data_IF_111043709477
#
_entry.id   IF_111043709477
#
_cell.length_a   1.000
_cell.length_b   1.000
_cell.length_c   1.000
_cell.angle_alpha   90.00
_cell.angle_beta   90.00
_cell.angle_gamma   90.00
#
_symmetry.space_group_name_H-M   'P 1'
#
loop_
_entity.id
_entity.type
_entity.pdbx_description
1 polymer ?
#
# COMPACT_ATOMS: atom_id res chain seq x y z
N UNK A 1 6.76 -1.40 7.79
CA UNK A 1 5.30 -1.77 8.38
C UNK A 1 4.41 -1.59 7.46
N UNK A 2 2.86 -2.15 7.19
CA UNK A 2 2.10 -2.10 6.45
C UNK A 2 0.94 -1.47 7.38
N UNK A 3 0.31 -0.30 6.65
CA UNK A 3 -1.45 0.15 7.55
C UNK A 3 -2.17 -1.47 7.46
N UNK A 4 -2.81 -1.28 8.69
CA UNK A 4 -3.87 -2.37 8.58
C UNK A 4 -5.21 -1.68 8.27
N UNK A 5 -5.89 -2.09 7.76
CA UNK A 5 -7.22 -2.17 8.04
C UNK A 5 -8.25 -3.26 7.90
N UNK A 6 -8.82 -4.08 9.08
CA UNK A 6 -9.06 -4.96 9.72
C UNK A 6 -10.93 -5.55 9.11
N UNK A 7 -11.31 -4.04 8.52
CA UNK A 7 -12.70 -4.10 8.66
C UNK A 7 -12.48 -4.51 6.85
N UNK A 8 -11.99 -4.44 5.70
CA UNK A 8 -11.72 -4.87 4.82
C UNK A 8 -10.56 -6.03 4.57
N UNK A 9 -10.10 -6.48 5.44
CA UNK A 9 -8.87 -7.85 5.36
C UNK A 9 -7.56 -7.29 5.01
N UNK A 10 -7.07 -5.65 4.54
CA UNK A 10 -5.88 -5.21 4.26
C UNK A 10 -5.04 -5.20 5.22
N UNK A 11 -3.73 -5.51 5.24
CA UNK A 11 -2.57 -5.16 5.26
C UNK A 11 -2.35 -6.77 6.91
N UNK A 12 -3.42 -7.47 6.09
CA UNK A 12 -2.93 -8.94 6.83
C UNK A 12 -3.04 -10.43 6.36
N UNK A 13 -2.88 -10.36 4.36
CA UNK A 13 -2.55 -11.12 3.90
C UNK A 13 -1.47 -11.05 3.09
N UNK A 14 -0.52 -11.31 3.99
CA UNK A 14 1.59 -11.88 3.39
C UNK A 14 1.33 -10.48 2.07
N UNK A 15 1.03 -9.36 2.31
CA UNK A 15 0.95 -8.03 1.32
C UNK A 15 2.67 -7.49 1.63
N UNK A 16 3.02 -7.80 2.93
CA UNK A 16 4.49 -7.48 2.93
C UNK A 16 5.27 -8.64 1.75
N UNK A 17 5.00 -9.56 1.42
CA UNK A 17 5.95 -9.81 0.13
C UNK A 17 6.01 -9.07 -1.11
N UNK A 18 4.96 -8.37 -1.20
CA UNK A 18 5.41 -8.08 -2.59
C UNK A 18 6.02 -6.02 -2.12
N UNK A 19 6.84 -5.84 -1.02
CA UNK A 19 7.31 -4.64 -0.48
C UNK A 19 8.88 -5.31 -0.98
N UNK A 20 9.62 -4.67 -1.67
CA UNK A 20 10.91 -4.42 -1.90
C UNK A 20 11.65 -3.29 -1.66
N UNK A 21 12.79 -3.17 -1.81
CA UNK A 21 13.61 -1.75 -1.25
C UNK A 21 14.73 -2.38 -2.07
N UNK A 22 15.25 -0.94 -2.93
CA UNK A 22 16.87 -1.25 -3.43
C UNK A 22 17.59 -0.22 -2.31
N UNK A 23 19.13 -0.74 -2.63
CA UNK A 23 20.19 0.13 -1.61
C UNK A 23 21.23 0.10 -2.99
N UNK A 24 21.33 1.72 -2.88
CA UNK A 24 22.06 2.75 -4.06
C UNK A 24 22.98 3.40 -3.42
N UNK A 25 24.29 3.40 -4.34
CA UNK A 25 25.23 4.70 -4.28
C UNK A 25 24.74 5.96 -3.74
N UNK A 26 24.85 6.20 -2.75
CA UNK A 26 25.03 8.27 -2.63
C UNK A 26 25.54 8.88 -3.24
N UNK A 27 26.98 8.16 -3.97
CA UNK A 27 28.26 9.12 -4.42
C UNK A 27 29.00 7.98 -5.32
N UNK A 28 29.95 8.43 -5.68
CA UNK A 28 30.63 7.31 -7.43
C UNK A 28 31.92 6.35 -6.19
N UNK A 29 31.21 5.28 -6.18
CA UNK A 29 32.02 4.46 -5.59
C UNK A 29 33.51 3.64 -6.31
N UNK A 30 34.49 3.07 -5.59
CA UNK A 30 35.11 2.16 -6.37
C UNK A 30 35.03 0.59 -5.68
N UNK A 31 34.79 -0.05 -6.29
CA UNK A 31 34.26 -1.25 -5.48
C UNK A 31 35.84 -2.29 -5.51
N UNK A 32 36.16 -3.13 -5.01
CA UNK A 32 37.10 -4.11 -4.69
C UNK A 32 38.06 -4.22 -5.55
N UNK A 33 37.42 -5.21 -6.65
CA UNK A 33 37.66 -5.33 -7.73
C UNK A 33 38.39 -4.59 -9.00
N UNK A 34 38.11 -3.04 -8.79
CA UNK A 34 38.12 -1.62 -9.60
C UNK A 34 36.74 -1.28 -10.30
N UNK A 35 35.89 -2.16 -10.29
CA UNK A 35 35.19 -1.51 -11.06
C UNK A 35 34.27 -0.16 -10.38
N UNK A 36 33.73 0.80 -11.42
CA UNK A 36 32.66 2.17 -10.73
C UNK A 36 31.38 1.76 -10.63
N UNK A 37 31.21 2.34 -9.46
CA UNK A 37 29.50 1.71 -8.48
C UNK A 37 28.85 3.71 -9.11
N UNK A 38 28.66 3.79 -9.99
CA UNK A 38 27.81 5.15 -10.11
C UNK A 38 26.86 5.79 -9.31
N UNK A 39 26.85 7.08 -8.78
CA UNK A 39 26.00 7.64 -8.51
C UNK A 39 24.28 6.93 -8.77
N UNK A 40 23.48 7.26 -7.63
CA UNK A 40 22.78 6.20 -7.78
C UNK A 40 22.33 5.11 -8.25
N UNK A 41 23.26 4.04 -8.21
CA UNK A 41 23.79 2.97 -9.14
C UNK A 41 23.02 2.25 -7.74
N UNK A 42 22.32 0.87 -8.59
CA UNK A 42 21.79 0.14 -7.70
C UNK A 42 22.18 -0.73 -7.39
N UNK A 43 22.81 -0.96 -6.35
CA UNK A 43 23.73 -2.34 -6.12
C UNK A 43 22.98 -4.00 -5.60
N UNK A 44 22.26 -3.68 -4.81
CA UNK A 44 21.26 -5.02 -4.34
C UNK A 44 19.48 -4.27 -4.53
N UNK A 45 18.97 -5.18 -4.68
CA UNK A 45 17.45 -5.44 -4.22
C UNK A 45 17.21 -6.61 -3.25
N UNK A 46 16.55 -5.67 -2.25
CA UNK A 46 16.68 -6.34 -0.55
C UNK A 46 14.71 -6.69 -0.78
N UNK A 47 14.50 -8.40 -0.32
CA UNK A 47 13.31 -8.60 -0.27
C UNK A 47 13.07 -8.50 1.40
N UNK A 48 12.01 -8.27 1.84
CA UNK A 48 11.17 -8.11 3.05
C UNK A 48 11.27 -10.10 3.67
N UNK A 49 11.71 -10.01 5.31
CA UNK A 49 11.51 -11.56 5.38
C UNK A 49 9.70 -11.20 6.09
N UNK A 50 9.15 -12.54 6.73
CA UNK A 50 8.19 -12.51 7.61
C UNK A 50 7.89 -11.31 8.57
N UNK A 51 8.82 -11.28 8.96
CA UNK A 51 8.85 -10.19 10.11
C UNK A 51 9.53 -8.47 9.73
N UNK A 52 9.30 -8.68 8.50
CA UNK A 52 9.50 -7.26 7.78
C UNK A 52 10.97 -6.43 7.80
N UNK A 53 11.69 -7.34 7.87
CA UNK A 53 13.12 -7.15 8.17
C UNK A 53 13.51 -7.73 6.64
N UNK A 54 14.70 -6.87 6.02
CA UNK A 54 15.29 -6.63 4.95
C UNK A 54 16.81 -6.52 5.66
N UNK A 55 17.81 -7.66 5.00
CA UNK A 55 19.15 -7.72 4.99
C UNK A 55 19.93 -7.66 3.74
N UNK A 56 20.99 -6.73 3.68
CA UNK A 56 21.62 -6.42 2.69
C UNK A 56 22.76 -7.97 2.92
N UNK A 57 23.44 -8.05 1.58
CA UNK A 57 23.78 -9.73 1.46
C UNK A 57 25.30 -9.16 0.95
N UNK A 58 25.52 -8.04 0.11
CA UNK A 58 26.69 -7.70 -1.08
C UNK A 58 27.32 -7.02 -0.22
N UNK A 59 28.52 -7.43 -0.16
CA UNK A 59 30.01 -6.74 0.11
C UNK A 59 29.98 -5.26 -0.32
N UNK A 60 30.07 -4.28 0.29
CA UNK A 60 30.36 -3.03 -0.40
C UNK A 60 31.39 -2.45 0.41
N UNK A 61 31.91 -1.49 -0.62
CA UNK A 61 33.13 -0.72 0.19
C UNK A 61 32.67 0.65 1.06
N UNK A 62 33.46 1.04 1.68
CA UNK A 62 33.56 2.76 2.56
C UNK A 62 33.26 3.40 2.06
N UNK A 63 31.61 4.27 2.10
CA UNK A 63 31.02 5.10 1.62
C UNK A 63 29.57 5.31 2.18
N UNK A 64 28.76 6.68 1.29
CA UNK A 64 27.40 6.88 1.18
C UNK A 64 26.28 6.23 0.50
N UNK A 65 25.46 5.58 1.11
CA UNK A 65 24.70 4.89 0.50
C UNK A 65 22.71 5.16 0.81
N UNK A 66 22.43 5.17 0.31
CA UNK A 66 20.88 5.24 0.37
C UNK A 66 19.60 4.07 0.42
N UNK A 67 18.86 3.69 1.08
CA UNK A 67 18.02 3.15 0.74
C UNK A 67 16.34 3.33 0.33
N UNK A 68 15.86 2.91 -0.12
CA UNK A 68 14.52 3.50 -1.35
C UNK A 68 13.72 2.03 -1.38
N UNK A 69 12.36 2.38 -1.45
CA UNK A 69 11.57 1.36 -1.63
C UNK A 69 11.56 1.03 -3.55
N UNK A 70 11.00 -0.06 -3.78
CA UNK A 70 11.38 -0.24 -5.18
C UNK A 70 9.50 -0.34 -5.68
N UNK A 71 9.55 -1.38 -4.70
CA UNK A 71 7.56 -1.56 -4.93
C UNK A 71 6.67 -2.51 -3.46
N UNK A 72 5.68 -2.05 -3.41
CA UNK A 72 4.40 -2.18 -2.45
C UNK A 72 3.79 -2.71 -3.09
N UNK A 73 2.65 -3.67 -2.22
CA UNK A 73 1.32 -3.81 -2.35
C UNK A 73 0.36 -2.77 -3.12
N UNK A 74 -0.49 -3.08 -4.45
CA UNK A 74 -1.33 -2.54 -5.12
C UNK A 74 -2.20 -1.56 -3.95
N UNK A 75 -2.17 -1.59 -2.42
CA UNK A 75 -3.53 -1.32 -1.54
C UNK A 75 -2.46 0.06 -1.25
N UNK A 76 -1.17 0.24 -1.31
CA UNK A 76 -0.12 1.36 -0.89
C UNK A 76 0.00 2.40 -1.60
N UNK A 77 0.80 3.52 -0.99
CA UNK A 77 1.39 4.54 -1.89
C UNK A 77 2.89 3.83 -1.84
N UNK A 78 3.88 3.86 -2.62
CA UNK A 78 4.79 3.54 -3.37
C UNK A 78 5.64 5.22 -2.91
N UNK A 79 6.53 4.73 -1.65
CA UNK A 79 7.75 5.92 -1.27
C UNK A 79 8.59 6.03 -2.12
N UNK A 80 8.84 7.47 -2.40
CA UNK A 80 10.11 8.07 -3.05
C UNK A 80 10.88 8.32 -2.19
N UNK A 81 10.79 8.46 -0.96
CA UNK A 81 11.85 8.52 -0.02
C UNK A 81 13.32 7.89 -0.20
N UNK A 82 13.93 8.67 0.34
CA UNK A 82 15.72 8.18 0.05
C UNK A 82 15.81 8.07 1.72
N UNK A 83 16.47 6.56 2.40
CA UNK A 83 16.37 6.62 3.56
C UNK A 83 18.41 6.70 3.74
N UNK A 84 19.32 7.92 3.81
CA UNK A 84 20.90 7.81 4.10
C UNK A 84 21.34 7.04 4.70
N UNK A 85 22.95 6.00 4.42
CA UNK A 85 23.29 4.94 4.76
C UNK A 85 25.05 5.47 4.92
N UNK A 86 25.16 5.56 5.88
CA UNK A 86 26.69 6.18 6.21
C UNK A 86 27.72 4.79 6.38
N UNK A 87 28.31 3.90 5.11
CA UNK A 87 29.38 3.27 5.68
C UNK A 87 30.65 3.18 6.11
N UNK A 88 31.40 3.74 7.24
CA UNK A 88 32.41 4.23 7.75
C UNK A 88 33.46 2.83 8.16
N UNK A 89 34.45 3.35 8.24
CA UNK A 89 35.47 2.61 9.28
C UNK A 89 35.60 2.61 10.38
N UNK A 90 35.07 1.47 11.52
CA UNK A 90 34.83 1.31 12.31
C UNK A 90 35.69 0.93 13.54
N UNK A 91 36.80 0.26 12.73
CA UNK A 91 38.18 -0.18 13.61
C UNK A 91 38.57 -1.81 13.09
N UNK A 92 39.87 -2.25 13.58
CA UNK A 92 40.30 -3.59 12.76
C UNK A 92 39.68 -4.68 13.77
N UNK A 93 38.99 -4.33 14.99
CA UNK A 93 38.36 -5.16 16.12
C UNK A 93 37.18 -5.53 15.66
N UNK A 94 36.29 -4.53 15.36
CA UNK A 94 35.24 -4.76 14.66
C UNK A 94 34.89 -5.38 13.66
N UNK A 95 34.51 -6.75 13.68
CA UNK A 95 33.92 -8.06 12.29
C UNK A 95 32.50 -7.45 11.63
N UNK A 96 31.61 -6.72 12.11
CA UNK A 96 30.43 -6.68 11.77
C UNK A 96 30.36 -5.00 12.51
N UNK A 97 29.40 -4.42 11.57
CA UNK A 97 29.42 -2.88 11.32
C UNK A 97 27.59 -2.72 11.39
N UNK A 98 26.61 -2.96 12.00
CA UNK A 98 25.17 -2.61 12.06
C UNK A 98 24.94 -1.35 11.63
N UNK A 99 24.15 -0.98 10.76
CA UNK A 99 23.87 0.25 10.13
C UNK A 99 22.02 -0.06 10.19
N UNK A 100 22.05 1.14 10.83
CA UNK A 100 20.22 1.37 11.05
C UNK A 100 19.95 1.92 9.83
N UNK A 101 18.61 2.06 9.08
CA UNK A 101 17.92 2.73 8.31
C UNK A 101 16.97 3.09 9.05
N UNK A 102 16.41 5.16 8.52
CA UNK A 102 15.78 5.45 9.39
C UNK A 102 15.89 5.56 10.72
N UNK A 103 17.27 5.63 11.25
CA UNK A 103 17.36 6.23 12.71
C UNK A 103 17.15 4.70 13.78
N UNK A 104 16.73 3.54 13.01
CA UNK A 104 16.06 1.97 13.27
C UNK A 104 14.64 2.34 13.96
N UNK A 105 13.94 3.07 13.11
CA UNK A 105 12.08 3.85 12.91
C UNK A 105 11.97 2.60 11.72
N UNK A 106 10.58 2.02 11.93
CA UNK A 106 9.76 1.56 11.44
C UNK A 106 9.78 2.11 10.16
N UNK A 107 9.94 2.04 8.53
CA UNK A 107 9.22 2.46 7.33
C UNK A 107 8.11 1.94 6.98
N UNK A 108 7.21 2.33 7.16
CA UNK A 108 5.64 2.39 6.85
C UNK A 108 4.82 3.18 5.51
N UNK A 109 4.34 2.08 5.36
CA UNK A 109 3.28 2.37 3.56
C UNK A 109 2.46 2.76 4.04
N UNK A 110 1.37 3.98 3.31
CA UNK A 110 0.39 4.79 3.69
C UNK A 110 -0.66 3.83 2.51
N UNK A 111 -1.76 3.55 3.30
CA UNK A 111 -3.13 2.73 2.70
C UNK A 111 -3.71 3.70 1.12
N UNK A 112 -3.86 3.81 0.51
CA UNK A 112 -4.72 4.48 -0.43
C UNK A 112 -6.22 4.12 -0.38
N UNK A 113 -7.05 5.07 -0.23
CA UNK A 113 -8.25 5.56 -0.01
C UNK A 113 -8.49 6.22 -1.39
N UNK A 114 -9.69 5.91 -1.67
CA UNK A 114 -10.99 5.91 -2.63
C UNK A 114 -12.22 6.25 -1.90
N UNK A 115 -13.01 7.24 -2.69
CA UNK A 115 -14.82 7.00 -2.72
C UNK A 115 -15.56 6.33 -3.90
N UNK A 116 -16.32 5.83 -3.32
CA UNK A 116 -17.02 5.11 -4.48
C UNK A 116 -18.29 6.12 -4.33
N UNK A 117 -19.19 6.61 -5.40
CA UNK A 117 -20.32 7.14 -5.52
C UNK A 117 -21.23 6.85 -6.55
N UNK A 118 -22.32 6.97 -6.11
CA UNK A 118 -23.31 6.55 -7.84
C UNK A 118 -24.38 7.48 -7.46
N UNK A 119 -25.50 6.88 -8.35
CA UNK A 119 -27.22 7.39 -8.74
C UNK A 119 -28.01 6.56 -8.73
N UNK A 120 -28.72 6.11 -7.58
CA UNK A 120 -30.27 5.38 -7.37
C UNK A 120 -31.13 5.88 -8.57
N UNK A 121 -31.66 5.70 -9.18
CA UNK A 121 -33.11 6.25 -10.03
C UNK A 121 -33.93 5.26 -10.22
N UNK A 122 -35.02 5.39 -10.66
CA UNK A 122 -36.59 4.34 -10.58
C UNK A 122 -36.36 4.16 -12.17
N UNK A 123 -37.76 3.64 -13.03
CA UNK A 123 -37.51 2.79 -13.64
C UNK A 123 -37.76 3.80 -15.08
N UNK A 124 -38.11 4.99 -14.54
CA UNK A 124 -38.06 6.45 -15.48
C UNK A 124 -37.12 6.99 -15.14
N UNK A 125 -36.04 6.58 -14.74
CA UNK A 125 -34.86 7.83 -14.79
C UNK A 125 -34.63 8.55 -13.74
N UNK A 126 -35.96 8.69 -12.87
CA UNK A 126 -36.07 9.58 -12.00
C UNK A 126 -35.09 9.31 -10.59
N UNK A 127 -34.34 10.38 -9.92
CA UNK A 127 -33.93 10.25 -8.79
C UNK A 127 -34.60 9.59 -7.97
N UNK A 128 -34.44 8.68 -7.04
CA UNK A 128 -34.66 7.89 -5.93
C UNK A 128 -33.91 7.74 -4.58
N UNK A 129 -34.71 8.58 -3.88
CA UNK A 129 -34.44 8.54 -2.82
C UNK A 129 -34.94 7.14 -1.34
N UNK A 130 -34.01 7.53 -0.06
CA UNK A 130 -34.69 6.33 0.51
C UNK A 130 -33.80 4.78 0.26
N UNK A 131 -33.48 4.38 -0.93
CA UNK A 131 -32.84 3.03 -1.06
C UNK A 131 -31.67 2.90 -0.39
N UNK A 132 -31.38 1.65 0.27
CA UNK A 132 -29.77 1.29 1.47
C UNK A 132 -29.08 0.43 -0.09
N UNK A 133 -28.15 1.15 0.32
CA UNK A 133 -27.06 1.09 -0.89
C UNK A 133 -25.97 0.01 0.00
N UNK A 134 -25.49 -1.20 -0.36
CA UNK A 134 -24.29 -2.05 0.40
C UNK A 134 -23.27 -2.20 -0.52
N UNK A 135 -22.11 -1.68 -0.05
CA UNK A 135 -20.99 -2.29 -0.31
C UNK A 135 -20.45 -3.70 0.45
N UNK A 136 -19.65 -4.23 -0.95
CA UNK A 136 -19.89 -5.72 -0.58
C UNK A 136 -18.38 -6.21 -0.84
N UNK A 137 -16.99 -7.16 -0.18
CA UNK A 137 -15.98 -7.57 -0.67
C UNK A 137 -16.68 -8.83 -1.88
N UNK A 138 -15.89 -8.50 -3.48
CA UNK A 138 -16.10 -9.64 -4.27
C UNK A 138 -17.06 -10.97 -4.15
N UNK A 139 -16.21 -11.66 -2.86
CA UNK A 139 -16.58 -12.98 -2.35
C UNK A 139 -17.96 -12.76 -1.38
N UNK A 140 -17.52 -11.50 -0.89
CA UNK A 140 -19.29 -11.44 0.68
C UNK A 140 -20.18 -11.63 0.45
N UNK A 141 -20.85 -12.07 1.56
CA UNK A 141 -22.60 -11.77 0.89
C UNK A 141 -23.00 -11.08 2.29
N UNK A 142 -22.48 -10.59 2.93
CA UNK A 142 -23.14 -9.46 4.06
C UNK A 142 -21.96 -7.99 3.22
N UNK A 143 -22.65 -7.08 3.63
CA UNK A 143 -21.94 -5.91 3.42
C UNK A 143 -21.28 -5.37 4.26
N UNK A 144 -19.97 -4.61 3.87
CA UNK A 144 -19.02 -4.23 4.88
C UNK A 144 -19.74 -2.83 5.41
N UNK A 145 -20.15 -2.05 4.19
CA UNK A 145 -20.55 -0.78 4.70
C UNK A 145 -22.15 -0.68 3.96
N UNK A 146 -23.03 -0.07 4.86
CA UNK A 146 -24.62 0.60 4.14
C UNK A 146 -24.09 2.03 4.03
N UNK A 147 -25.12 2.90 3.11
CA UNK A 147 -25.11 3.98 2.67
C UNK A 147 -26.97 4.28 2.09
N UNK A 148 -27.70 5.28 2.25
CA UNK A 148 -29.00 5.60 2.08
C UNK A 148 -29.06 6.57 0.89
N UNK A 149 -29.78 6.19 0.02
CA UNK A 149 -29.37 7.08 -1.27
C UNK A 149 -30.69 8.80 -0.71
N UNK A 150 -29.80 9.78 -1.29
CA UNK A 150 -30.39 10.91 -0.70
C UNK A 150 -31.78 11.94 -1.87
N UNK A 151 -32.25 12.63 -1.44
CA UNK A 151 -33.27 13.21 -1.68
C UNK A 151 -33.14 13.31 -4.10
N UNK A 152 -31.93 13.45 -3.62
CA UNK A 152 -31.09 13.92 -5.47
C UNK A 152 -31.20 12.25 -6.02
N UNK A 153 -31.15 11.28 -5.23
CA UNK A 153 -30.39 9.62 -5.79
C UNK A 153 -29.31 9.70 -5.26
N UNK A 154 -28.32 10.71 -4.99
CA UNK A 154 -27.25 10.11 -5.13
C UNK A 154 -26.87 9.37 -3.60
N UNK A 155 -25.58 8.95 -4.05
CA UNK A 155 -25.27 7.82 -2.44
C UNK A 155 -23.38 7.80 -2.53
N UNK A 156 -22.58 7.51 -0.86
CA UNK A 156 -21.64 7.37 -1.58
C UNK A 156 -21.25 6.68 -0.18
N UNK A 157 -19.59 6.23 -0.74
CA UNK A 157 -18.94 5.61 0.56
C UNK A 157 -17.55 6.02 0.69
N UNK A 158 -17.36 6.38 1.26
CA UNK A 158 -15.44 7.02 1.74
C UNK A 158 -14.87 6.28 2.77
N UNK A 159 -13.40 6.66 2.25
CA UNK A 159 -12.49 6.02 3.27
C UNK A 159 -12.43 4.40 3.03
N UNK A 160 -12.58 4.00 1.76
CA UNK A 160 -12.65 2.62 1.15
C UNK A 160 -10.82 2.70 0.53
N UNK A 161 -10.51 1.61 1.43
CA UNK A 161 -9.47 1.12 0.23
C UNK A 161 -9.05 0.84 -0.86
N UNK A 162 -8.47 1.27 -1.42
CA UNK A 162 -7.95 0.67 -2.99
C UNK A 162 -8.26 -0.79 -3.29
N UNK A 163 -9.19 -1.35 -4.31
CA UNK A 163 -9.75 -2.59 -4.27
C UNK A 163 -10.83 -2.94 -5.29
N UNK A 164 -11.21 -4.17 -5.22
CA UNK A 164 -12.72 -4.51 -5.88
C UNK A 164 -13.40 -4.72 -4.89
N UNK A 165 -14.73 -4.36 -5.26
CA UNK A 165 -15.88 -3.94 -4.39
C UNK A 165 -17.26 -4.71 -5.49
N UNK A 166 -18.11 -4.93 -4.68
CA UNK A 166 -19.53 -4.98 -5.16
C UNK A 166 -20.61 -4.10 -4.61
N UNK A 167 -21.20 -2.86 -5.41
CA UNK A 167 -22.29 -2.10 -5.00
C UNK A 167 -23.77 -2.95 -5.54
N UNK A 168 -24.40 -3.11 -4.45
CA UNK A 168 -26.16 -3.59 -4.48
C UNK A 168 -27.22 -3.06 -4.05
N UNK A 169 -28.33 -2.73 -4.08
CA UNK A 169 -29.29 -2.65 -3.50
C UNK A 169 -29.04 -3.27 -2.22
N UNK A 170 -29.75 -3.02 -0.77
CA UNK A 170 -30.40 -4.49 -0.09
C UNK A 170 -31.59 -3.94 0.23
N UNK A 171 -32.48 -2.67 0.29
CA UNK A 171 -33.16 -2.66 0.48
C UNK A 171 -33.87 -1.59 -0.17
N UNK A 172 -35.15 -1.81 -1.03
CA UNK A 172 -35.76 -0.72 -1.77
C UNK A 172 -36.79 -0.02 -0.69
N UNK A 173 -36.90 1.64 -1.07
CA UNK A 173 -38.32 2.63 -0.55
C UNK A 173 -39.42 2.15 -0.97
N UNK A 174 -40.27 2.16 0.33
CA UNK A 174 -41.44 2.13 0.23
C UNK A 174 -42.51 2.49 -1.13
N UNK A 175 -43.05 1.45 -1.90
CA UNK A 175 -43.23 1.43 -3.41
C UNK A 175 -42.80 0.89 -4.33
N UNK A 176 -41.34 0.47 -4.45
CA UNK A 176 -40.36 0.38 -5.07
C UNK A 176 -40.31 -1.23 -5.08
N UNK A 177 -39.64 -2.00 -6.02
CA UNK A 177 -39.29 -3.32 -6.20
C UNK A 177 -37.91 -3.39 -5.73
N UNK A 178 -37.63 -4.28 -4.72
CA UNK A 178 -35.81 -4.11 -4.79
C UNK A 178 -34.67 -4.44 -6.58
N UNK A 179 -33.37 -3.52 -6.67
CA UNK A 179 -33.00 -4.22 -7.67
C UNK A 179 -31.73 -4.69 -6.91
N UNK A 180 -31.10 -6.19 -7.06
CA UNK A 180 -30.15 -6.90 -6.51
C UNK A 180 -28.94 -6.66 -7.62
N UNK A 181 -29.20 -6.20 -8.77
CA UNK A 181 -27.73 -6.27 -9.85
C UNK A 181 -26.66 -5.93 -8.93
N UNK A 182 -25.96 -6.84 -9.30
CA UNK A 182 -24.15 -6.00 -8.43
C UNK A 182 -23.47 -5.14 -9.67
N UNK A 183 -22.96 -4.36 -9.00
CA UNK A 183 -22.05 -3.33 -10.30
C UNK A 183 -20.89 -3.36 -9.34
#
# INVERSE_FOLDING_TARGET
VLEQNKQFGIGMNNELSAVTFGFYAAEELTAADGSVIPVDGLIEIMSLDENGKAVLKSDVPFGSYYVKEISTDSHYILSDEKYPVIFAYAGQEIPVVELAVNDGKSITNEMIYVEIYGMKKDEDGKALAGATIGLFLTDGTEPILTTVSAEDGSFSFTGIPYGEYVVREIAAPEGYVMDDTPY
#
